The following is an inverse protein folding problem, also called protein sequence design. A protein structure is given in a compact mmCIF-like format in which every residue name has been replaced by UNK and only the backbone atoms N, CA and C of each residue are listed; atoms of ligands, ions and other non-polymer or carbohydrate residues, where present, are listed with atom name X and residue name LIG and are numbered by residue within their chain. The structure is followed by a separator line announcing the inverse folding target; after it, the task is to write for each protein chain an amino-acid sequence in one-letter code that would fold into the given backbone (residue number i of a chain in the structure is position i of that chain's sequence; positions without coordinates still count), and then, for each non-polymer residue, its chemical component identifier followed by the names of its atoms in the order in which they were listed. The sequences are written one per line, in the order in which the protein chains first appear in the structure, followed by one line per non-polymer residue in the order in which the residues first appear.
data_IF_559784681867
#
_entry.id   IF_559784681867
#
_cell.length_a   1.000
_cell.length_b   1.000
_cell.length_c   1.000
_cell.angle_alpha   90.00
_cell.angle_beta   90.00
_cell.angle_gamma   90.00
#
_symmetry.space_group_name_H-M   'P 1'
#
loop_
_entity.id
_entity.type
_entity.pdbx_description
1 polymer ?
#
# COMPACT_ATOMS: atom_id res chain seq x y z
N UNK A 1 17.04 -32.32 14.10
CA UNK A 1 17.42 -31.01 14.69
C UNK A 1 16.15 -29.65 13.85
N UNK A 2 14.85 -29.75 13.75
CA UNK A 2 14.09 -28.50 13.14
C UNK A 2 15.01 -27.54 12.90
N UNK A 3 15.53 -27.30 11.57
CA UNK A 3 16.25 -26.34 10.92
C UNK A 3 15.35 -25.02 11.34
N UNK A 4 16.43 -24.13 11.84
CA UNK A 4 15.85 -23.29 12.41
C UNK A 4 15.17 -22.16 11.45
N UNK A 5 14.24 -21.56 11.27
CA UNK A 5 12.79 -20.90 10.47
C UNK A 5 13.35 -19.60 10.57
N UNK A 6 13.97 -19.25 9.53
CA UNK A 6 14.00 -17.52 8.97
C UNK A 6 13.75 -16.72 9.84
N UNK A 7 13.62 -15.51 9.85
CA UNK A 7 12.93 -14.49 9.70
C UNK A 7 11.70 -14.32 8.65
N UNK A 8 12.82 -13.48 7.91
CA UNK A 8 11.94 -13.17 6.75
C UNK A 8 12.45 -14.07 5.25
N UNK A 9 11.20 -14.25 4.49
CA UNK A 9 11.48 -14.50 2.83
C UNK A 9 11.19 -13.73 1.91
N UNK A 10 11.68 -13.50 1.06
CA UNK A 10 11.09 -12.25 0.20
C UNK A 10 10.85 -12.77 -1.03
N UNK A 11 9.49 -13.36 -1.61
CA UNK A 11 9.04 -14.49 -2.42
C UNK A 11 8.84 -13.36 -3.70
N UNK A 12 9.27 -13.56 -4.68
CA UNK A 12 9.45 -12.75 -6.03
C UNK A 12 10.44 -11.94 -5.88
N UNK A 13 11.64 -11.88 -5.08
CA UNK A 13 12.31 -11.40 -5.60
C UNK A 13 13.55 -11.21 -6.64
N UNK A 14 12.85 -12.48 -7.94
CA UNK A 14 13.57 -11.92 -9.38
C UNK A 14 12.67 -10.78 -10.28
N UNK A 15 11.71 -10.06 -9.73
CA UNK A 15 10.88 -9.32 -10.20
C UNK A 15 11.07 -7.69 -9.82
N UNK A 16 10.86 -6.83 -10.59
CA UNK A 16 10.87 -5.59 -10.63
C UNK A 16 11.21 -4.92 -8.86
N UNK A 17 10.23 -5.37 -8.71
CA UNK A 17 9.80 -4.67 -6.71
C UNK A 17 10.94 -5.36 -5.96
N UNK A 18 10.54 -6.69 -6.15
CA UNK A 18 11.55 -7.45 -5.60
C UNK A 18 13.24 -7.56 -5.77
N UNK A 19 13.79 -7.01 -6.56
CA UNK A 19 15.03 -6.83 -6.69
C UNK A 19 15.81 -5.53 -5.78
N UNK A 20 14.62 -4.45 -5.66
CA UNK A 20 15.01 -3.35 -4.88
C UNK A 20 14.64 -3.88 -3.38
N UNK A 21 13.41 -4.70 -3.25
CA UNK A 21 13.28 -5.14 -1.95
C UNK A 21 14.85 -5.93 -1.20
N UNK A 22 15.01 -6.75 -2.57
CA UNK A 22 16.41 -7.16 -1.78
C UNK A 22 17.03 -6.57 -1.27
N UNK A 23 17.52 -5.45 -1.69
CA UNK A 23 18.57 -3.99 -1.88
C UNK A 23 18.32 -3.60 -0.62
N UNK A 24 16.69 -2.90 -0.13
CA UNK A 24 16.44 -2.33 0.75
C UNK A 24 16.28 -3.83 2.48
N UNK A 25 16.32 -4.53 2.09
CA UNK A 25 16.44 -5.38 3.03
C UNK A 25 18.41 -5.71 3.21
N UNK A 26 19.23 -5.27 2.69
CA UNK A 26 20.45 -4.78 3.22
C UNK A 26 20.36 -3.82 5.24
N UNK A 27 19.30 -2.93 4.30
CA UNK A 27 19.49 -2.14 5.88
C UNK A 27 18.35 -2.23 6.69
N UNK A 28 17.24 -2.51 5.88
CA UNK A 28 16.00 -2.56 6.73
C UNK A 28 15.94 -3.98 7.97
N UNK A 29 16.93 -5.24 6.99
CA UNK A 29 16.44 -6.20 7.82
C UNK A 29 18.03 -6.43 8.50
N UNK A 30 18.60 -6.08 9.24
CA UNK A 30 19.59 -6.14 8.95
C UNK A 30 20.76 -7.15 10.20
N UNK A 31 19.33 -7.14 11.28
CA UNK A 31 19.53 -7.96 12.39
C UNK A 31 18.38 -8.95 12.32
N UNK A 32 18.16 -9.46 11.81
CA UNK A 32 17.34 -10.53 10.95
C UNK A 32 17.52 -11.46 9.87
N UNK A 33 17.34 -12.99 10.58
CA UNK A 33 17.80 -13.54 8.99
C UNK A 33 17.05 -13.78 8.05
N UNK A 34 17.26 -13.84 7.07
CA UNK A 34 16.60 -13.47 5.80
C UNK A 34 17.18 -14.14 4.39
N UNK A 35 16.22 -14.68 3.75
CA UNK A 35 16.31 -15.39 2.58
C UNK A 35 15.50 -15.07 1.60
N UNK A 36 15.70 -15.40 -0.21
CA UNK A 36 14.93 -14.98 -1.07
C UNK A 36 14.36 -16.08 -1.64
N UNK A 37 13.18 -15.97 -2.78
CA UNK A 37 12.44 -17.06 -3.10
C UNK A 37 11.82 -16.99 -4.45
N UNK A 38 11.63 -17.26 -5.34
CA UNK A 38 11.12 -17.32 -6.68
C UNK A 38 11.62 -18.57 -7.72
N UNK A 39 11.16 -18.49 -8.91
CA UNK A 39 11.06 -19.63 -9.48
C UNK A 39 12.38 -20.17 -10.72
N UNK A 40 13.18 -19.50 -10.31
CA UNK A 40 14.44 -19.60 -11.23
C UNK A 40 15.81 -19.13 -9.93
N UNK A 41 16.68 -20.39 -10.06
CA UNK A 41 17.72 -20.11 -8.72
C UNK A 41 18.95 -19.74 -9.95
N UNK A 42 18.97 -19.39 -11.01
CA UNK A 42 19.86 -18.47 -12.11
C UNK A 42 19.56 -16.81 -11.29
N UNK A 43 18.52 -16.58 -11.64
CA UNK A 43 17.95 -15.47 -11.59
C UNK A 43 17.90 -14.28 -10.38
N UNK A 44 17.59 -15.53 -9.40
CA UNK A 44 17.65 -15.24 -7.68
C UNK A 44 18.98 -14.95 -7.43
N UNK A 45 20.45 -15.57 -8.03
CA UNK A 45 21.37 -15.65 -8.08
C UNK A 45 22.00 -14.22 -8.37
N UNK A 46 21.75 -13.86 -9.32
CA UNK A 46 22.05 -12.76 -10.26
C UNK A 46 21.49 -11.49 -9.71
N UNK A 47 20.27 -11.35 -9.10
CA UNK A 47 19.92 -10.78 -8.20
C UNK A 47 20.44 -10.46 -6.49
N UNK A 48 21.19 -11.35 -6.14
CA UNK A 48 21.74 -11.57 -5.34
C UNK A 48 23.18 -10.62 -5.50
N UNK A 49 23.74 -10.81 -6.34
CA UNK A 49 25.46 -10.38 -7.15
C UNK A 49 25.35 -9.07 -7.30
N UNK A 50 23.87 -8.40 -7.86
CA UNK A 50 23.62 -7.10 -8.83
C UNK A 50 23.19 -6.14 -7.26
N UNK A 51 22.19 -6.65 -6.54
CA UNK A 51 21.74 -5.62 -5.61
C UNK A 51 22.98 -5.89 -4.24
N UNK A 52 23.49 -6.91 -4.02
CA UNK A 52 24.62 -7.07 -3.34
C UNK A 52 26.27 -6.13 -3.39
N UNK A 53 26.29 -6.04 -4.80
CA UNK A 53 27.32 -4.74 -5.33
C UNK A 53 26.48 -3.66 -5.05
N UNK A 54 25.57 -3.47 -5.42
CA UNK A 54 24.49 -1.84 -4.78
C UNK A 54 24.89 -1.62 -3.36
N UNK A 55 24.39 -2.41 -2.73
CA UNK A 55 24.26 -2.18 -1.25
C UNK A 55 26.20 -2.20 -0.52
N UNK A 56 26.92 -2.38 -1.71
CA UNK A 56 28.62 -2.94 -0.72
C UNK A 56 28.32 -4.19 -0.15
N UNK A 57 27.83 -5.00 -0.48
CA UNK A 57 27.50 -5.95 1.09
C UNK A 57 27.35 -7.20 0.50
N UNK A 58 28.46 -8.29 0.33
CA UNK A 58 28.27 -10.08 -0.20
C UNK A 58 27.01 -10.46 0.72
N UNK A 59 25.91 -10.50 -0.35
CA UNK A 59 24.97 -11.66 -0.17
C UNK A 59 24.98 -12.67 -0.60
N UNK A 60 25.87 -13.32 -1.21
CA UNK A 60 26.09 -15.00 -2.14
C UNK A 60 25.63 -15.81 -0.65
N UNK A 61 25.50 -15.81 0.51
CA UNK A 61 25.14 -16.33 1.18
C UNK A 61 23.55 -16.67 1.87
N UNK A 62 23.26 -15.85 0.94
CA UNK A 62 21.65 -15.33 1.53
C UNK A 62 20.83 -16.61 1.19
N UNK A 63 20.15 -17.32 1.60
CA UNK A 63 19.40 -18.51 1.52
C UNK A 63 18.39 -18.33 0.40
N UNK A 64 18.21 -19.41 -0.80
CA UNK A 64 17.43 -19.18 -1.94
C UNK A 64 16.60 -20.59 -1.78
N UNK A 65 15.62 -20.43 -1.74
CA UNK A 65 14.30 -21.26 -1.97
C UNK A 65 13.31 -20.96 -3.47
N UNK A 66 13.37 -22.28 -3.74
CA UNK A 66 12.62 -22.50 -4.98
C UNK A 66 10.86 -22.66 -4.94
N UNK A 67 10.50 -21.53 -5.63
CA UNK A 67 8.89 -21.58 -5.13
C UNK A 67 8.03 -20.87 -6.39
N UNK A 68 6.85 -21.63 -7.28
CA UNK A 68 6.07 -21.16 -7.97
C UNK A 68 5.12 -21.00 -7.18
N UNK A 69 4.33 -20.15 -7.97
CA UNK A 69 3.08 -19.83 -7.73
C UNK A 69 1.87 -20.81 -8.16
N UNK A 70 2.09 -21.55 -9.00
CA UNK A 70 1.32 -22.50 -9.80
C UNK A 70 1.34 -24.09 -9.26
N UNK A 71 2.49 -23.85 -7.91
CA UNK A 71 2.85 -25.22 -7.64
C UNK A 71 2.66 -25.20 -5.93
N UNK A 72 1.70 -25.19 -5.41
CA UNK A 72 1.05 -25.29 -3.89
C UNK A 72 2.21 -26.19 -2.83
N UNK A 73 3.14 -27.34 -3.40
CA UNK A 73 3.96 -27.83 -2.45
C UNK A 73 5.27 -27.20 -2.38
N UNK A 74 5.52 -25.89 -3.15
CA UNK A 74 6.64 -25.39 -3.21
C UNK A 74 6.19 -24.10 -2.11
N UNK A 75 5.14 -23.50 -2.35
CA UNK A 75 4.89 -22.66 -1.93
C UNK A 75 4.63 -22.95 -0.40
N UNK A 76 4.05 -24.52 0.06
CA UNK A 76 4.03 -24.23 1.19
C UNK A 76 5.12 -24.55 2.06
N UNK A 77 6.33 -25.21 1.39
CA UNK A 77 7.85 -25.29 1.79
C UNK A 77 8.73 -24.25 1.97
N UNK A 78 8.49 -23.45 1.07
CA UNK A 78 8.72 -22.01 1.44
C UNK A 78 8.32 -21.22 2.67
N UNK A 79 6.79 -21.46 3.05
CA UNK A 79 6.12 -20.92 3.57
C UNK A 79 6.76 -21.54 5.09
N UNK A 80 6.42 -22.60 5.22
CA UNK A 80 7.20 -23.51 6.87
C UNK A 80 8.93 -23.09 7.07
N UNK A 81 9.87 -22.32 6.09
CA UNK A 81 11.01 -21.90 6.20
C UNK A 81 11.22 -20.55 6.85
N UNK A 82 10.08 -19.84 6.77
CA UNK A 82 10.39 -18.37 7.59
C UNK A 82 8.92 -18.42 8.51
N UNK A 83 9.39 -17.13 9.32
CA UNK A 83 8.37 -16.24 9.86
C UNK A 83 7.51 -15.58 8.98
N UNK A 84 7.71 -14.78 8.66
CA UNK A 84 6.92 -14.15 7.34
C UNK A 84 7.26 -14.52 5.77
N UNK A 85 6.69 -14.24 4.84
CA UNK A 85 6.90 -14.26 3.43
C UNK A 85 6.22 -12.48 3.61
N UNK A 86 7.64 -12.24 2.83
CA UNK A 86 7.44 -10.69 2.44
C UNK A 86 7.15 -10.57 0.81
N UNK A 87 5.90 -10.92 0.08
CA UNK A 87 5.37 -11.40 -1.38
C UNK A 87 5.60 -10.00 -2.09
N UNK A 88 6.34 -10.14 -2.96
CA UNK A 88 6.29 -9.33 -4.39
C UNK A 88 5.99 -10.14 -5.80
N UNK A 89 5.24 -10.89 -5.77
CA UNK A 89 4.94 -11.56 -6.98
C UNK A 89 3.57 -11.27 -7.00
N UNK A 90 3.27 -10.34 -8.16
CA UNK A 90 2.19 -9.75 -8.87
C UNK A 90 1.70 -10.51 -10.17
N UNK A 91 0.51 -9.97 -11.10
CA UNK A 91 -0.58 -9.09 -9.96
C UNK A 91 -1.29 -10.62 -8.96
N UNK A 92 -1.82 -10.26 -8.04
CA UNK A 92 -2.38 -10.69 -6.93
C UNK A 92 -3.40 -11.56 -7.04
N UNK A 93 -3.95 -10.61 -8.02
CA UNK A 93 -5.71 -10.64 -8.43
C UNK A 93 -5.12 -12.64 -8.45
N UNK A 94 -4.36 -12.68 -9.44
CA UNK A 94 -4.07 -14.08 -10.11
C UNK A 94 -3.57 -14.84 -9.29
N UNK A 95 -2.18 -14.58 -8.30
CA UNK A 95 -1.62 -15.54 -7.84
C UNK A 95 -1.11 -15.55 -6.25
N UNK A 96 -1.92 -14.22 -5.63
CA UNK A 96 -1.95 -13.92 -4.46
C UNK A 96 -2.52 -15.01 -3.46
N UNK A 97 -3.30 -15.39 -3.81
CA UNK A 97 -4.27 -16.33 -3.17
C UNK A 97 -3.75 -17.66 -2.80
N UNK A 98 -2.65 -18.44 -3.62
CA UNK A 98 -1.67 -19.37 -3.25
C UNK A 98 -0.94 -19.13 -2.35
N UNK A 99 -0.41 -17.99 -2.22
CA UNK A 99 0.93 -17.54 -1.43
C UNK A 99 0.08 -17.52 -0.15
N UNK A 100 -1.04 -16.96 0.04
CA UNK A 100 -1.71 -16.01 1.39
C UNK A 100 -2.45 -17.67 1.93
N UNK A 101 -2.77 -18.21 1.21
CA UNK A 101 -3.32 -20.13 1.40
C UNK A 101 -2.08 -21.11 2.14
N UNK A 102 -0.95 -20.75 1.44
CA UNK A 102 0.18 -21.78 1.55
C UNK A 102 0.57 -20.72 3.28
N UNK A 103 0.92 -19.80 3.17
CA UNK A 103 1.16 -18.88 4.71
C UNK A 103 -0.10 -19.35 5.91
N UNK A 104 -0.88 -18.99 5.74
CA UNK A 104 -1.77 -19.80 6.59
C UNK A 104 -1.93 -20.58 7.42
N UNK A 105 -1.56 -22.11 6.10
CA UNK A 105 -1.44 -23.16 6.43
C UNK A 105 0.08 -23.59 6.87
N UNK A 106 1.20 -22.76 7.19
CA UNK A 106 2.09 -23.15 7.27
C UNK A 106 2.42 -22.47 9.03
N UNK A 107 1.50 -21.62 9.54
CA UNK A 107 1.75 -20.64 10.61
C UNK A 107 2.54 -19.61 10.21
N UNK A 108 2.59 -18.63 9.05
CA UNK A 108 3.23 -17.76 8.71
C UNK A 108 2.97 -16.73 8.38
N UNK A 109 3.61 -15.41 8.57
CA UNK A 109 2.65 -14.38 8.76
C UNK A 109 3.23 -14.01 7.39
N UNK A 110 2.26 -12.96 6.58
CA UNK A 110 2.11 -12.70 5.06
C UNK A 110 2.20 -11.00 4.81
N UNK A 111 2.90 -10.36 4.31
CA UNK A 111 2.08 -8.89 3.65
C UNK A 111 2.90 -8.93 2.14
N UNK A 112 2.35 -7.92 1.73
CA UNK A 112 2.06 -7.68 0.27
C UNK A 112 2.21 -6.29 -0.10
N UNK A 113 2.80 -5.32 -1.08
CA UNK A 113 2.48 -4.53 -2.01
C UNK A 113 0.97 -4.62 -2.86
N UNK A 114 0.21 -5.02 -2.83
CA UNK A 114 -0.77 -5.14 -3.18
C UNK A 114 -1.97 -3.53 -3.59
N UNK A 115 -1.75 -2.99 -4.51
CA UNK A 115 -2.62 -2.07 -4.25
C UNK A 115 -4.18 -2.47 -5.48
N UNK A 116 -4.79 -3.48 -5.08
CA UNK A 116 -5.87 -3.88 -5.57
C UNK A 116 -6.92 -4.45 -4.77
N UNK A 117 -8.01 -3.89 -5.14
CA UNK A 117 -8.85 -3.73 -3.50
C UNK A 117 -10.02 -5.17 -3.61
N UNK A 118 -10.10 -5.61 -4.32
CA UNK A 118 -10.66 -6.57 -5.26
C UNK A 118 -10.16 -7.84 -4.44
N UNK A 119 -8.55 -7.85 -4.66
CA UNK A 119 -8.00 -9.09 -4.13
C UNK A 119 -8.02 -8.94 -2.68
N UNK A 120 -7.62 -8.12 -2.36
CA UNK A 120 -7.68 -7.51 -0.69
C UNK A 120 -8.84 -7.69 0.34
N UNK A 121 -10.05 -7.25 -0.28
CA UNK A 121 -11.47 -7.86 0.09
C UNK A 121 -11.62 -9.15 0.15
N UNK A 122 -11.03 -10.03 -1.19
CA UNK A 122 -11.48 -11.36 -1.52
C UNK A 122 -10.82 -12.21 -0.48
N UNK A 123 -9.44 -11.87 0.08
CA UNK A 123 -8.64 -12.47 1.04
C UNK A 123 -9.37 -12.35 2.42
N UNK A 124 -9.54 -11.31 2.73
CA UNK A 124 -10.37 -10.87 4.19
C UNK A 124 -11.54 -12.27 4.34
N UNK A 125 -12.24 -11.57 3.33
CA UNK A 125 -14.19 -12.61 3.18
C UNK A 125 -13.41 -14.16 3.46
N UNK A 126 -12.35 -14.76 2.82
CA UNK A 126 -12.29 -16.46 2.79
C UNK A 126 -11.47 -16.90 3.82
N UNK A 127 -10.33 -15.40 4.31
CA UNK A 127 -9.13 -16.09 5.06
C UNK A 127 -9.27 -15.70 6.30
N UNK A 128 -9.77 -14.55 7.07
CA UNK A 128 -9.59 -13.59 8.01
C UNK A 128 -9.95 -14.84 9.37
N UNK A 129 -11.04 -15.33 9.47
CA UNK A 129 -11.10 -16.60 10.78
C UNK A 129 -10.59 -17.62 10.72
N UNK A 130 -9.84 -17.84 9.49
CA UNK A 130 -8.61 -19.25 9.35
C UNK A 130 -7.45 -18.12 9.66
N UNK A 131 -7.22 -17.13 9.12
CA UNK A 131 -5.58 -16.74 9.61
C UNK A 131 -5.89 -16.04 11.19
N UNK A 132 -6.65 -15.80 11.72
CA UNK A 132 -7.04 -15.85 13.55
C UNK A 132 -7.08 -17.16 13.78
N UNK A 133 -7.73 -18.16 13.50
CA UNK A 133 -7.20 -19.64 13.79
C UNK A 133 -5.96 -19.75 14.39
N UNK A 134 -5.07 -19.50 13.45
CA UNK A 134 -3.87 -19.94 13.03
C UNK A 134 -2.92 -19.24 13.30
N UNK A 135 -2.66 -17.84 14.19
CA UNK A 135 -2.05 -17.11 14.89
C UNK A 135 -1.46 -16.17 13.73
N UNK A 136 -1.97 -16.35 12.55
CA UNK A 136 -1.46 -15.46 11.42
C UNK A 136 -2.24 -14.27 11.19
N UNK A 137 -0.83 -13.13 10.72
CA UNK A 137 -1.50 -11.95 10.23
C UNK A 137 -1.30 -11.81 8.89
N UNK A 138 -2.05 -11.65 7.57
CA UNK A 138 -2.23 -11.47 6.60
C UNK A 138 -2.18 -9.99 6.48
N UNK A 139 -1.33 -8.97 6.42
CA UNK A 139 -1.70 -8.01 5.66
C UNK A 139 -0.83 -7.31 4.09
N UNK A 140 -1.83 -6.74 3.24
CA UNK A 140 -2.01 -6.28 2.25
C UNK A 140 -1.92 -4.63 1.80
N UNK A 141 -1.40 -4.04 0.77
CA UNK A 141 -1.45 -2.87 0.43
C UNK A 141 -0.25 -2.31 1.23
N UNK A 142 0.74 -3.06 1.95
CA UNK A 142 2.16 -2.38 2.29
C UNK A 142 3.15 -1.82 1.86
N UNK A 143 3.03 -1.32 1.20
CA UNK A 143 3.24 -0.01 0.09
C UNK A 143 3.23 1.18 -0.06
N UNK A 144 3.31 2.08 -1.22
CA UNK A 144 3.43 3.26 -1.05
C UNK A 144 1.64 3.63 -1.72
N UNK A 145 1.08 2.23 -2.10
CA UNK A 145 -0.66 2.57 -2.59
C UNK A 145 -1.06 2.80 -1.60
N UNK A 146 -0.82 2.43 -0.30
CA UNK A 146 -1.89 2.53 0.63
C UNK A 146 -1.02 3.21 2.31
N UNK A 147 0.47 2.81 2.55
CA UNK A 147 0.78 2.74 3.97
C UNK A 147 0.85 4.65 3.96
N UNK A 148 1.36 5.69 3.18
CA UNK A 148 0.89 6.77 3.44
C UNK A 148 -0.13 7.26 3.74
N UNK A 149 -1.23 6.73 3.14
CA UNK A 149 -2.64 7.22 3.61
C UNK A 149 -3.39 6.70 4.62
N UNK A 150 -3.20 5.32 4.78
CA UNK A 150 -3.51 4.61 6.15
C UNK A 150 -2.86 4.78 7.72
N UNK A 151 -1.78 4.86 7.40
CA UNK A 151 -0.93 5.44 8.75
C UNK A 151 -0.70 6.60 8.75
N UNK A 152 -1.03 7.43 7.64
CA UNK A 152 -1.58 8.92 7.40
C UNK A 152 -2.31 9.17 8.24
N UNK A 153 -3.65 8.47 8.28
CA UNK A 153 -4.74 8.91 9.33
C UNK A 153 -4.42 8.10 10.69
N UNK A 154 -3.88 7.27 11.25
CA UNK A 154 -2.89 6.99 12.33
C UNK A 154 -2.17 8.41 12.87
N UNK A 155 -1.78 8.56 11.95
CA UNK A 155 -0.50 9.92 12.50
C UNK A 155 -1.39 11.49 12.64
N UNK A 156 -2.64 11.48 12.08
CA UNK A 156 -3.91 12.75 11.81
C UNK A 156 -3.84 12.51 13.76
N UNK A 157 -4.54 10.85 14.07
CA UNK A 157 -5.62 10.89 14.74
C UNK A 157 -4.49 11.08 16.50
N UNK A 158 -3.39 10.39 16.06
CA UNK A 158 -2.60 10.93 17.20
C UNK A 158 -2.17 11.81 17.73
N UNK A 159 -2.31 12.75 16.74
CA UNK A 159 -1.81 14.39 16.64
C UNK A 159 -2.96 15.06 16.79
N UNK A 160 -4.41 14.59 16.95
CA UNK A 160 -5.76 15.15 16.97
C UNK A 160 -5.85 15.28 18.23
N UNK A 161 -5.94 16.37 19.04
CA UNK A 161 -6.05 16.72 20.54
C UNK A 161 -8.22 16.66 20.36
N UNK A 162 -8.26 15.56 20.07
CA UNK A 162 -9.94 15.91 20.10
C UNK A 162 -10.59 14.58 19.49
N UNK A 163 -11.27 14.27 18.49
CA UNK A 163 -12.28 13.59 16.88
C UNK A 163 -12.23 14.25 16.00
N UNK A 164 -11.35 13.46 15.12
CA UNK A 164 -11.59 13.64 14.09
C UNK A 164 -12.90 13.00 13.33
N UNK A 165 -13.40 14.14 12.42
CA UNK A 165 -14.72 13.77 11.61
C UNK A 165 -14.48 13.83 10.16
N UNK A 166 -13.32 13.85 9.69
CA UNK A 166 -12.81 13.76 8.04
C UNK A 166 -11.56 14.20 7.78
N UNK A 167 -10.51 13.42 6.93
CA UNK A 167 -9.82 13.91 6.21
C UNK A 167 -9.81 14.18 4.57
N UNK A 168 -9.19 14.89 4.44
CA UNK A 168 -9.04 15.34 2.31
C UNK A 168 -7.47 15.02 2.54
N UNK A 169 -7.08 14.28 1.23
CA UNK A 169 -5.94 14.02 1.30
C UNK A 169 -5.59 14.51 -0.23
N UNK A 170 -4.03 15.30 -0.17
CA UNK A 170 -3.91 15.98 -1.54
C UNK A 170 -2.57 15.21 -2.06
N UNK A 171 -2.57 14.30 -3.09
CA UNK A 171 -1.00 13.54 -3.53
C UNK A 171 -0.58 14.99 -4.76
N UNK A 172 0.99 14.73 -4.14
CA UNK A 172 1.48 15.34 -5.27
C UNK A 172 2.89 14.57 -5.57
N UNK A 173 3.23 13.94 -7.19
CA UNK A 173 4.37 13.65 -6.85
C UNK A 173 4.90 14.13 -8.31
N UNK A 174 6.53 14.20 -8.41
CA UNK A 174 7.65 14.43 -9.38
C UNK A 174 8.66 14.19 -9.43
N UNK A 175 9.59 14.31 -10.20
CA UNK A 175 10.72 14.14 -10.45
C UNK A 175 11.49 15.77 -10.72
N UNK A 176 12.43 15.14 -9.51
CA UNK A 176 13.36 16.59 -8.71
C UNK A 176 14.18 16.78 -10.67
N UNK A 177 14.37 18.06 -11.00
CA UNK A 177 15.04 18.05 -11.93
C UNK A 177 15.43 18.12 -13.54
N UNK A 178 13.63 17.44 -13.40
CA UNK A 178 12.89 16.95 -14.83
C UNK A 178 13.41 17.65 -16.09
N UNK A 179 13.78 18.91 -15.92
CA UNK A 179 13.74 19.64 -17.55
C UNK A 179 15.14 19.32 -17.99
N UNK A 180 16.35 18.87 -17.05
CA UNK A 180 17.29 18.37 -17.66
C UNK A 180 18.04 17.15 -17.87
N UNK A 181 16.57 16.14 -17.79
CA UNK A 181 17.16 14.96 -17.67
C UNK A 181 17.21 14.07 -19.51
N UNK A 182 18.21 13.09 -19.54
CA UNK A 182 18.15 12.51 -20.93
C UNK A 182 17.65 11.42 -20.81
N UNK A 183 17.16 11.17 -18.96
CA UNK A 183 16.00 9.43 -18.96
C UNK A 183 15.20 9.27 -19.74
N UNK A 184 14.92 7.91 -19.88
CA UNK A 184 13.24 7.23 -19.59
C UNK A 184 12.35 7.86 -19.43
N UNK A 185 11.16 7.86 -20.31
CA UNK A 185 10.19 8.54 -19.86
C UNK A 185 9.26 8.07 -19.02
N UNK A 186 9.68 6.43 -18.77
CA UNK A 186 9.38 5.44 -18.13
C UNK A 186 8.74 5.71 -16.44
N UNK A 187 7.83 6.21 -15.59
CA UNK A 187 7.30 6.29 -14.63
C UNK A 187 7.25 5.28 -14.04
N UNK A 188 6.45 3.77 -13.83
CA UNK A 188 6.05 2.89 -14.09
C UNK A 188 6.41 1.21 -14.47
N UNK A 189 6.08 0.36 -13.65
CA UNK A 189 6.53 -1.30 -14.95
C UNK A 189 5.40 -1.38 -14.94
N UNK A 190 5.30 -2.36 -15.54
CA UNK A 190 4.31 -3.38 -16.62
C UNK A 190 3.03 -4.24 -15.91
N UNK A 191 4.17 -4.37 -14.78
CA UNK A 191 3.24 -4.87 -13.12
C UNK A 191 1.90 -3.99 -12.63
N UNK A 192 2.66 -2.57 -12.44
CA UNK A 192 1.49 -1.94 -12.39
C UNK A 192 0.19 -1.54 -12.94
N UNK A 193 0.79 -1.54 -14.45
CA UNK A 193 -0.04 -1.11 -15.12
C UNK A 193 -1.43 -2.35 -15.49
N UNK A 194 -0.47 -3.17 -15.39
CA UNK A 194 -1.96 -4.77 -15.51
C UNK A 194 -2.83 -4.97 -14.35
N UNK A 195 -2.47 -4.24 -13.58
CA UNK A 195 -2.98 -4.33 -12.08
C UNK A 195 -3.97 -3.12 -11.88
N UNK A 196 -3.69 -1.75 -12.75
CA UNK A 196 -4.83 -0.61 -12.85
C UNK A 196 -6.03 -0.94 -13.81
N UNK A 197 -5.19 -1.78 -15.23
CA UNK A 197 -6.01 -2.39 -15.88
C UNK A 197 -7.03 -3.31 -15.51
N UNK A 198 -6.60 -4.50 -14.71
CA UNK A 198 -7.62 -5.76 -13.85
C UNK A 198 -8.34 -4.86 -13.11
N UNK A 199 -7.35 -4.02 -11.95
CA UNK A 199 -8.28 -3.47 -11.07
C UNK A 199 -9.66 -2.56 -11.99
N UNK A 200 -9.68 -1.61 -13.01
CA UNK A 200 -11.06 -1.89 -13.51
C UNK A 200 -12.15 -2.48 -13.87
N UNK A 201 -11.16 -3.61 -14.63
CA UNK A 201 -12.23 -4.49 -15.35
C UNK A 201 -13.28 -5.00 -14.21
N UNK A 202 -12.82 -5.34 -13.15
CA UNK A 202 -13.53 -6.08 -11.85
C UNK A 202 -13.87 -5.34 -11.05
N UNK A 203 -13.92 -4.39 -10.97
CA UNK A 203 -14.19 -3.10 -10.06
C UNK A 203 -16.19 -3.22 -9.46
N UNK A 204 -16.51 -3.83 -10.35
CA UNK A 204 -18.05 -4.56 -9.87
C UNK A 204 -17.88 -5.61 -8.88
N UNK A 205 -16.92 -6.65 -9.11
CA UNK A 205 -16.88 -7.99 -7.99
C UNK A 205 -17.00 -7.40 -6.51
N UNK A 206 -16.63 -5.86 -6.32
CA UNK A 206 -16.34 -5.43 -4.95
C UNK A 206 -17.70 -5.05 -4.71
N UNK A 207 -18.99 -4.47 -4.71
CA UNK A 207 -19.98 -4.65 -4.51
C UNK A 207 -20.67 -5.95 -3.97
N UNK A 208 -20.30 -7.04 -4.61
CA UNK A 208 -20.53 -8.23 -4.01
C UNK A 208 -20.06 -8.87 -2.63
N UNK A 209 -18.23 -8.46 -2.72
CA UNK A 209 -17.75 -8.76 -2.39
C UNK A 209 -17.59 -8.17 -0.88
N UNK A 210 -18.13 -6.81 -0.87
CA UNK A 210 -18.21 -5.84 0.54
C UNK A 210 -19.73 -6.40 1.32
N UNK A 211 -21.18 -6.59 0.29
CA UNK A 211 -22.30 -7.50 0.84
C UNK A 211 -22.36 -8.17 1.78
N UNK A 212 -21.05 -8.95 1.26
CA UNK A 212 -20.57 -10.47 2.25
C UNK A 212 -20.10 -10.30 3.49
N UNK A 213 -19.20 -9.00 3.31
CA UNK A 213 -18.26 -8.82 4.12
C UNK A 213 -19.14 -7.77 5.80
N UNK A 214 -19.60 -7.63 5.27
CA UNK A 214 -20.38 -6.10 5.79
C UNK A 214 -22.11 -6.04 5.47
N UNK A 215 -22.51 -7.23 6.34
CA UNK A 215 -23.68 -7.51 6.57
C UNK A 215 -24.62 -6.17 7.10
N UNK A 216 -24.06 -5.60 7.67
CA UNK A 216 -24.42 -4.70 8.76
C UNK A 216 -23.54 -3.21 8.14
N UNK A 217 -24.39 -2.21 8.23
CA UNK A 217 -24.25 -0.81 7.59
C UNK A 217 -23.71 -0.22 8.77
N UNK A 218 -22.76 0.32 8.68
CA UNK A 218 -22.04 1.52 9.53
C UNK A 218 -22.82 2.62 9.56
N UNK A 219 -23.24 3.28 10.86
CA UNK A 219 -24.54 4.18 10.91
C UNK A 219 -24.09 5.68 10.08
N UNK A 220 -25.02 6.60 9.97
CA UNK A 220 -24.76 7.21 8.72
C UNK A 220 -23.79 8.48 10.31
N UNK A 221 -22.88 8.96 9.86
CA UNK A 221 -21.94 9.87 10.63
C UNK A 221 -22.23 11.13 10.17
N UNK A 222 -22.73 12.48 11.31
CA UNK A 222 -22.97 13.88 10.83
C UNK A 222 -21.43 14.40 11.26
N UNK A 223 -21.10 15.95 10.43
CA UNK A 223 -21.50 15.88 9.38
C UNK A 223 -20.87 15.48 8.17
N UNK A 224 -21.62 15.06 7.07
CA UNK A 224 -20.88 14.10 5.81
C UNK A 224 -20.15 14.58 5.16
N UNK A 225 -18.56 14.29 4.83
CA UNK A 225 -17.57 14.73 4.07
C UNK A 225 -18.00 15.08 2.66
N UNK A 226 -18.17 16.08 2.17
CA UNK A 226 -18.81 16.32 1.06
C UNK A 226 -17.65 16.21 -0.24
N UNK A 227 -18.17 16.04 -1.12
CA UNK A 227 -17.46 15.92 -2.35
C UNK A 227 -16.75 17.09 -2.95
N UNK A 228 -15.74 17.41 -2.92
CA UNK A 228 -15.77 18.81 -4.26
C UNK A 228 -15.60 18.42 -5.71
N UNK A 229 -15.84 19.33 -6.31
CA UNK A 229 -16.03 19.43 -7.63
C UNK A 229 -14.82 18.06 -8.49
N UNK A 230 -15.28 17.71 -9.91
CA UNK A 230 -13.93 16.91 -10.43
C UNK A 230 -12.98 17.24 -10.65
N UNK A 231 -13.03 18.77 -10.79
CA UNK A 231 -11.35 19.80 -11.59
C UNK A 231 -11.69 20.62 -10.20
N UNK A 232 -10.71 21.00 -9.53
CA UNK A 232 -11.21 22.19 -8.90
C UNK A 232 -9.26 22.62 -8.70
N UNK A 233 -9.42 24.21 -8.04
CA UNK A 233 -8.12 24.43 -7.73
C UNK A 233 -8.01 24.41 -5.89
N UNK A 234 -6.88 23.28 -5.32
CA UNK A 234 -6.78 23.55 -3.77
C UNK A 234 -6.46 24.34 -3.15
N UNK A 235 -6.48 24.72 -1.90
CA UNK A 235 -6.05 26.31 -1.31
C UNK A 235 -4.98 25.53 -0.54
N UNK A 236 -5.31 24.32 0.01
CA UNK A 236 -4.52 23.38 0.93
C UNK A 236 -2.90 23.06 0.55
N UNK A 237 -3.18 22.73 -1.10
CA UNK A 237 -1.55 22.76 -1.86
C UNK A 237 -1.00 23.97 -3.09
N UNK A 238 -2.17 24.75 -3.09
CA UNK A 238 -2.33 25.41 -4.28
C UNK A 238 -1.79 24.66 -5.68
N UNK A 239 -2.64 23.35 -5.86
CA UNK A 239 -2.60 22.65 -7.50
C UNK A 239 -3.96 22.86 -7.95
N UNK A 240 -4.58 21.96 -9.04
CA UNK A 240 -5.29 21.94 -9.66
C UNK A 240 -5.32 20.55 -9.36
N UNK A 241 -6.63 20.18 -9.24
CA UNK A 241 -6.97 18.35 -8.39
C UNK A 241 -8.03 17.92 -8.80
N UNK A 242 -7.56 16.22 -9.24
CA UNK A 242 -8.79 15.44 -9.62
C UNK A 242 -9.10 14.93 -8.32
N UNK A 243 -9.82 13.58 -8.38
CA UNK A 243 -10.42 12.44 -7.24
C UNK A 243 -9.35 11.30 -7.71
N UNK A 244 -8.90 11.11 -6.84
CA UNK A 244 -7.63 9.91 -7.11
C UNK A 244 -8.22 8.93 -6.88
N UNK A 245 -8.28 7.88 -7.90
CA UNK A 245 -9.08 6.12 -8.26
C UNK A 245 -8.27 5.44 -7.46
N UNK A 246 -6.97 5.29 -6.41
CA UNK A 246 -6.38 4.23 -5.99
C UNK A 246 -6.85 3.53 -5.00
N UNK A 247 -6.22 2.90 -4.41
CA UNK A 247 -6.93 2.18 -3.27
C UNK A 247 -6.70 2.60 -2.20
N UNK A 248 -6.20 3.48 -1.83
CA UNK A 248 -5.98 4.22 -0.16
C UNK A 248 -7.42 4.12 0.06
N UNK A 249 -8.45 4.89 -0.65
CA UNK A 249 -9.92 5.01 -0.24
C UNK A 249 -10.16 3.64 0.51
N UNK A 250 -10.18 2.44 -0.35
CA UNK A 250 -10.63 1.36 -0.28
C UNK A 250 -9.90 0.56 1.35
N UNK A 251 -8.53 0.93 1.47
CA UNK A 251 -7.84 0.41 2.65
C UNK A 251 -8.45 1.36 3.60
N UNK A 252 -8.18 2.57 3.79
CA UNK A 252 -8.39 3.46 4.92
C UNK A 252 -9.94 3.00 5.40
N UNK A 253 -10.84 2.85 4.81
CA UNK A 253 -12.26 2.47 4.91
C UNK A 253 -12.42 1.50 5.66
N UNK A 254 -11.70 0.33 5.50
CA UNK A 254 -11.77 -1.31 6.08
C UNK A 254 -10.81 -0.82 7.29
N UNK A 255 -9.72 0.06 7.22
CA UNK A 255 -8.94 0.45 8.78
C UNK A 255 -9.90 1.06 10.04
N UNK A 256 -10.89 1.79 9.33
CA UNK A 256 -11.69 2.94 10.38
C UNK A 256 -12.86 1.59 10.13
N UNK A 257 -13.69 0.47 9.37
CA UNK A 257 -14.77 -0.33 10.06
C UNK A 257 -14.28 -1.14 11.20
N UNK A 258 -13.10 -1.63 10.22
CA UNK A 258 -12.41 -2.32 12.03
C UNK A 258 -12.31 -1.78 13.50
N UNK A 259 -11.71 -0.29 13.57
CA UNK A 259 -11.92 0.09 14.39
C UNK A 259 -13.33 0.46 15.18
N UNK A 260 -13.90 0.85 14.60
CA UNK A 260 -15.57 0.72 14.70
C UNK A 260 -16.05 -0.32 15.25
N UNK A 261 -16.10 -1.67 14.23
CA UNK A 261 -16.58 -2.95 14.89
C UNK A 261 -16.06 -3.37 16.18
N UNK A 262 -14.62 -3.29 16.27
CA UNK A 262 -13.86 -3.55 17.49
C UNK A 262 -13.24 -3.00 18.67
N UNK A 263 -13.45 -1.73 18.58
CA UNK A 263 -13.30 -0.61 19.41
C UNK A 263 -14.07 0.67 19.66
N UNK A 264 -15.69 0.53 18.91
CA UNK A 264 -16.62 1.58 18.86
C UNK A 264 -16.03 2.75 18.29
N UNK A 265 -14.71 3.19 17.60
CA UNK A 265 -14.48 4.34 17.44
C UNK A 265 -15.50 4.79 16.33
N UNK A 266 -15.70 6.19 16.20
CA UNK A 266 -16.01 6.78 14.98
C UNK A 266 -14.94 7.21 14.00
N UNK A 267 -15.54 6.09 12.81
CA UNK A 267 -14.78 6.17 11.43
C UNK A 267 -14.42 7.24 10.83
N UNK A 268 -13.58 8.05 10.61
CA UNK A 268 -12.73 8.85 9.94
C UNK A 268 -13.07 8.81 8.34
N UNK A 269 -14.25 10.12 8.33
CA UNK A 269 -14.57 9.97 6.41
C UNK A 269 -13.05 10.46 5.56
N UNK A 270 -12.75 10.14 4.41
CA UNK A 270 -11.92 10.05 3.50
C UNK A 270 -12.88 10.44 2.12
N UNK A 271 -12.23 11.83 1.60
CA UNK A 271 -11.58 11.51 0.15
C UNK A 271 -10.37 11.61 -0.53
N UNK A 272 -9.90 11.55 -1.59
CA UNK A 272 -8.81 11.13 -1.48
C UNK A 272 -8.74 12.13 -3.06
N UNK A 273 -7.11 12.76 -3.88
CA UNK A 273 -7.47 13.92 -4.55
C UNK A 273 -5.86 13.71 -4.69
N UNK A 274 -4.88 13.55 -6.20
CA UNK A 274 -3.97 14.32 -6.72
C UNK A 274 -4.25 15.58 -7.71
N UNK A 275 -2.55 16.40 -6.89
CA UNK A 275 -2.99 17.41 -7.72
C UNK A 275 -1.72 17.86 -8.95
N UNK A 276 -1.85 18.59 -9.95
CA UNK A 276 -1.11 18.81 -10.81
C UNK A 276 -1.19 20.34 -10.77
N UNK A 277 0.47 20.76 -11.62
CA UNK A 277 0.99 22.09 -11.84
C UNK A 277 -0.34 23.00 -12.61
N UNK A 278 -1.11 22.52 -13.49
CA UNK A 278 -1.71 22.88 -14.77
C UNK A 278 -3.10 22.64 -14.87
N UNK A 279 -4.01 23.36 -15.22
CA UNK A 279 -4.99 22.95 -15.51
C UNK A 279 -5.73 22.03 -16.78
N UNK A 280 -4.23 22.09 -17.64
CA UNK A 280 -4.39 21.77 -19.14
C UNK A 280 -4.12 20.10 -18.86
N UNK A 281 -2.60 20.41 -18.14
CA UNK A 281 -2.15 18.63 -17.10
C UNK A 281 -3.52 17.66 -17.04
N UNK A 282 -4.26 18.41 -15.98
CA UNK A 282 -5.12 17.78 -15.31
C UNK A 282 -6.51 17.66 -15.95
N UNK A 283 -6.58 18.41 -16.93
CA UNK A 283 -8.08 18.07 -18.03
C UNK A 283 -7.37 16.88 -18.79
N UNK A 284 -5.88 16.87 -19.60
CA UNK A 284 -4.95 15.78 -20.13
C UNK A 284 -5.22 14.50 -19.35
N UNK A 285 -5.23 14.67 -18.10
CA UNK A 285 -4.64 13.66 -17.52
C UNK A 285 -6.40 12.69 -16.92
N UNK A 286 -7.47 13.68 -16.78
CA UNK A 286 -9.26 13.22 -16.72
C UNK A 286 -9.69 12.26 -18.18
N UNK A 287 -9.30 12.92 -19.84
CA UNK A 287 -9.86 12.56 -20.68
C UNK A 287 -8.91 11.00 -20.63
N UNK A 288 -7.52 11.20 -20.62
CA UNK A 288 -6.91 9.73 -20.12
C UNK A 288 -7.22 8.80 -19.32
N UNK A 289 -8.00 9.45 -17.93
CA UNK A 289 -8.52 7.98 -16.80
C UNK A 289 -9.85 7.83 -18.20
N UNK A 290 -10.55 8.26 -18.35
CA UNK A 290 -11.64 7.92 -18.98
C UNK A 290 -11.75 7.25 -19.93
N UNK A 291 -10.59 7.63 -20.84
CA UNK A 291 -10.44 6.37 -22.20
C UNK A 291 -9.97 5.15 -22.05
N UNK A 292 -8.72 5.20 -20.77
CA UNK A 292 -8.29 4.19 -20.03
C UNK A 292 -9.14 3.19 -19.76
N UNK A 293 -10.11 3.91 -18.62
CA UNK A 293 -11.42 3.33 -18.08
C UNK A 293 -12.38 2.59 -18.95
N UNK A 294 -12.83 3.15 -19.98
CA UNK A 294 -13.55 2.61 -21.04
C UNK A 294 -12.62 1.67 -21.53
N UNK A 295 -11.51 1.62 -22.26
CA UNK A 295 -11.22 0.59 -22.95
C UNK A 295 -10.61 -1.06 -21.78
N UNK A 296 -10.60 -0.69 -20.61
CA UNK A 296 -10.26 -1.84 -19.90
C UNK A 296 -11.56 -2.33 -19.18
N UNK A 297 -12.69 -2.13 -19.72
CA UNK A 297 -14.34 -2.63 -19.42
C UNK A 297 -14.16 -3.65 -20.63
N UNK A 298 -13.60 -3.47 -21.92
CA UNK A 298 -14.33 -4.27 -23.15
C UNK A 298 -13.00 -5.44 -23.01
N UNK A 299 -13.25 -6.16 -23.16
CA UNK A 299 -12.19 -7.41 -23.61
C UNK A 299 -11.05 -7.11 -24.59
N UNK A 300 -11.38 -6.80 -26.04
CA UNK A 300 -10.36 -6.16 -26.79
C UNK A 300 -9.62 -4.47 -26.75
N UNK A 301 -10.72 -3.92 -25.46
CA UNK A 301 -9.30 -2.70 -25.10
C UNK A 301 -8.56 -3.18 -23.72
N UNK A 302 -8.92 -3.88 -23.24
CA UNK A 302 -7.78 -4.66 -22.31
C UNK A 302 -6.78 -4.98 -23.15
N UNK A 303 -7.00 -6.18 -24.23
CA UNK A 303 -6.21 -6.89 -24.65
C UNK A 303 -5.04 -5.80 -25.45
N UNK A 304 -5.32 -4.79 -26.21
CA UNK A 304 -4.55 -3.52 -26.31
C UNK A 304 -3.60 -2.88 -25.09
N UNK A 305 -4.51 -2.58 -24.35
CA UNK A 305 -3.81 -2.08 -23.45
C UNK A 305 -2.95 -3.08 -23.05
N UNK A 306 -2.93 -4.07 -22.58
CA UNK A 306 -2.18 -5.20 -21.90
C UNK A 306 -0.25 -5.55 -22.70
N UNK A 307 -1.18 -5.47 -24.65
CA UNK A 307 -0.37 -6.13 -25.31
C UNK A 307 1.06 -4.81 -25.47
N UNK A 308 0.53 -3.18 -25.68
CA UNK A 308 1.17 -1.95 -25.86
C UNK A 308 1.25 -1.01 -25.22
N UNK A 309 1.38 -1.38 -23.44
CA UNK A 309 1.50 -0.33 -22.27
C UNK A 309 2.22 0.73 -23.10
N UNK A 310 3.78 0.95 -23.36
CA UNK A 310 4.47 2.05 -23.78
C UNK A 310 3.42 2.69 -24.47
N UNK A 311 2.95 2.10 -25.37
CA UNK A 311 1.79 3.37 -26.57
C UNK A 311 0.93 3.97 -25.87
N UNK A 312 -0.10 3.38 -25.17
CA UNK A 312 -1.01 3.66 -24.37
C UNK A 312 -1.01 4.63 -23.46
N UNK A 313 0.51 4.37 -22.80
CA UNK A 313 0.59 5.30 -21.41
C UNK A 313 1.82 6.61 -22.08
N UNK A 314 1.94 6.73 -23.53
CA UNK A 314 2.93 7.77 -24.06
C UNK A 314 4.49 7.47 -23.37
N UNK A 315 4.67 6.26 -23.21
CA UNK A 315 6.10 5.72 -22.67
C UNK A 315 6.05 5.77 -20.95
N UNK A 316 5.31 6.14 -20.57
CA UNK A 316 5.09 6.25 -19.04
C UNK A 316 5.19 5.18 -18.29
N UNK A 317 4.77 3.79 -19.38
CA UNK A 317 4.45 2.32 -18.36
C UNK A 317 6.21 1.55 -19.70
N UNK A 318 6.57 0.67 -18.93
CA UNK A 318 7.73 0.48 -19.94
C UNK A 318 8.02 -1.47 -18.64
N UNK A 319 8.54 -2.43 -19.89
CA UNK A 319 8.56 -3.49 -19.01
C UNK A 319 10.04 -4.21 -18.20
N UNK A 320 10.71 -2.49 -18.32
CA UNK A 320 12.11 -2.47 -17.62
C UNK A 320 11.72 -1.34 -16.64
N UNK A 321 10.84 -1.03 -16.87
CA UNK A 321 10.56 0.31 -15.38
C UNK A 321 10.92 1.62 -15.99
N UNK A 322 11.08 2.35 -14.07
CA UNK A 322 11.71 3.73 -14.66
C UNK A 322 13.46 3.25 -14.86
N UNK A 323 14.30 4.44 -14.76
CA UNK A 323 15.52 4.17 -14.99
C UNK A 323 15.81 4.54 -13.63
N UNK A 324 16.90 4.02 -12.67
CA UNK A 324 17.34 4.41 -11.32
C UNK A 324 17.63 5.30 -10.93
N UNK A 325 18.43 6.34 -12.15
CA UNK A 325 18.65 7.87 -11.48
C UNK A 325 17.20 8.69 -12.11
N UNK A 326 16.21 8.21 -12.36
CA UNK A 326 14.76 9.08 -12.12
C UNK A 326 13.99 8.50 -10.86
N UNK A 327 14.36 7.24 -10.81
CA UNK A 327 13.17 6.75 -9.42
C UNK A 327 14.13 7.20 -8.09
N UNK A 328 15.25 7.28 -7.94
CA UNK A 328 16.14 8.37 -7.29
C UNK A 328 15.61 9.62 -6.94
N UNK A 329 15.66 10.43 -8.15
CA UNK A 329 14.94 11.40 -8.23
C UNK A 329 13.43 11.65 -7.96
N UNK A 330 13.02 10.53 -7.81
CA UNK A 330 11.34 11.21 -7.74
C UNK A 330 10.97 10.76 -6.25
N UNK A 331 10.19 11.96 -6.26
CA UNK A 331 9.37 11.65 -4.99
C UNK A 331 7.98 12.70 -4.45
N UNK A 332 7.41 11.88 -3.33
CA UNK A 332 5.73 12.30 -3.50
C UNK A 332 5.81 12.98 -1.63
N UNK A 333 4.48 13.88 -1.84
CA UNK A 333 3.77 14.93 -0.90
C UNK A 333 2.53 14.60 -0.96
N UNK A 334 2.40 13.51 0.00
CA UNK A 334 0.84 13.24 0.59
C UNK A 334 0.42 14.69 1.48
N UNK A 335 -0.54 15.75 1.03
CA UNK A 335 -0.92 16.34 2.08
C UNK A 335 -2.36 16.05 3.00
N UNK A 336 -2.27 16.04 4.09
CA UNK A 336 -3.81 15.54 4.61
C UNK A 336 -4.29 16.82 5.46
N UNK A 337 -6.16 17.10 5.33
CA UNK A 337 -6.46 18.11 6.09
C UNK A 337 -7.35 17.27 6.84
N UNK A 338 -7.46 17.22 8.13
CA UNK A 338 -7.91 16.65 8.73
C UNK A 338 -8.82 17.92 9.68
N UNK A 339 -10.18 17.61 9.66
CA UNK A 339 -11.31 18.18 10.34
C UNK A 339 -11.98 17.81 11.03
N UNK A 340 -12.51 18.42 12.65
CA UNK A 340 -12.89 17.45 13.73
C UNK A 340 -13.67 18.46 15.09
N UNK A 341 -13.60 18.09 16.10
CA UNK A 341 -14.29 18.60 17.39
C UNK A 341 -12.84 18.51 18.49
N UNK A 342 -12.42 19.42 19.42
CA UNK A 342 -11.39 19.56 20.15
C UNK A 342 -12.12 18.33 21.07
N UNK A 343 -11.52 18.01 21.75
CA UNK A 343 -11.40 16.90 23.44
C UNK A 343 -12.64 17.32 24.18
N UNK A 344 -12.64 18.84 24.87
CA UNK A 344 -14.43 18.95 24.91
C UNK A 344 -15.64 19.11 24.49
N UNK A 345 -15.55 18.71 23.50
CA UNK A 345 -17.08 18.36 22.26
C UNK A 345 -17.12 16.92 22.18
N UNK A 346 -16.42 16.32 22.56
CA UNK A 346 -16.19 14.30 22.84
C UNK A 346 -17.73 13.88 23.49
N UNK A 347 -18.55 13.62 22.46
CA UNK A 347 -19.47 12.35 22.66
C UNK A 347 -19.31 11.32 23.78
N UNK A 348 -20.17 11.38 24.26
CA UNK A 348 -20.49 9.94 25.32
C UNK A 348 -20.19 8.43 25.01
N UNK A 349 -21.28 8.43 23.40
CA UNK A 349 -20.77 6.90 22.66
C UNK A 349 -20.50 7.71 21.07
N UNK A 350 -19.99 6.59 20.39
CA UNK A 350 -19.42 7.05 18.96
C UNK A 350 -20.33 7.35 17.59
N UNK A 351 -21.75 6.07 18.55
CA UNK A 351 -22.73 6.59 17.23
C UNK A 351 -23.55 8.18 17.75
N UNK A 352 -23.21 8.55 18.70
CA UNK A 352 -24.26 9.57 18.79
C UNK A 352 -23.67 10.76 17.54
N UNK A 353 -24.58 11.75 17.63
CA UNK A 353 -24.59 13.16 16.31
C UNK A 353 -24.24 14.02 17.34
N UNK A 354 -22.77 14.57 16.18
CA UNK A 354 -22.58 15.74 16.66
C UNK A 354 -23.95 16.72 16.11
N UNK A 355 -24.45 18.16 16.86
CA UNK A 355 -25.24 18.66 16.27
C UNK A 355 -24.24 20.35 15.84
N UNK A 356 -22.97 20.84 16.61
CA UNK A 356 -22.53 22.06 15.78
C UNK A 356 -21.41 21.53 14.81
N UNK A 357 -20.79 21.98 13.61
CA UNK A 357 -20.21 21.90 12.56
C UNK A 357 -18.30 21.58 13.67
N UNK A 358 -17.81 20.32 12.95
CA UNK A 358 -16.22 20.54 13.23
C UNK A 358 -15.39 22.25 13.62
N UNK A 359 -14.78 22.23 14.26
CA UNK A 359 -13.98 23.39 14.49
C UNK A 359 -12.41 23.59 14.34
N UNK A 360 -12.34 22.02 14.81
CA UNK A 360 -10.68 21.78 14.55
C UNK A 360 -9.97 21.19 13.50
N UNK A 361 -9.11 22.05 13.22
CA UNK A 361 -7.80 21.40 12.21
C UNK A 361 -6.77 20.88 12.12
N UNK A 362 -6.31 19.92 11.60
CA UNK A 362 -5.02 19.64 11.62
C UNK A 362 -4.75 19.07 9.82
N UNK A 363 -3.62 20.19 9.87
CA UNK A 363 -2.94 19.61 8.38
C UNK A 363 -1.47 18.47 8.40
N UNK A 364 -1.23 18.02 8.21
CA UNK A 364 -0.45 16.99 8.35
C UNK A 364 0.21 16.63 6.50
N UNK A 365 1.90 16.20 6.85
CA UNK A 365 2.24 15.50 5.33
C UNK A 365 3.11 14.28 5.60
N UNK A 366 2.52 13.70 4.63
CA UNK A 366 3.22 12.43 4.58
C UNK A 366 3.97 12.47 3.18
N UNK A 367 5.54 12.27 3.09
CA UNK A 367 6.09 12.29 2.42
C UNK A 367 7.10 11.55 2.18
N UNK A 368 7.84 11.38 0.85
CA UNK A 368 8.62 10.13 0.64
C UNK A 368 10.23 9.79 -0.41
N UNK A 369 10.88 9.91 -0.63
CA UNK A 369 11.36 9.83 -1.81
C UNK A 369 11.22 8.42 -2.62
N UNK A 370 11.22 8.41 -4.03
CA UNK A 370 11.37 7.01 -4.85
C UNK A 370 10.21 5.99 -4.52
N UNK A 371 8.83 6.82 -4.31
CA UNK A 371 7.35 6.24 -4.03
C UNK A 371 7.52 4.45 -4.70
N UNK A 372 7.80 4.64 -5.77
CA UNK A 372 7.75 2.98 -6.57
C UNK A 372 8.22 1.79 -5.91
N UNK A 373 9.53 2.06 -5.56
CA UNK A 373 10.63 1.25 -5.58
C UNK A 373 11.72 1.39 -4.66
N UNK A 374 11.73 2.67 -3.71
CA UNK A 374 12.18 2.64 -2.40
C UNK A 374 11.38 2.55 -1.30
N UNK A 375 10.38 3.48 -1.35
CA UNK A 375 9.76 4.02 -0.29
C UNK A 375 8.67 3.13 -0.19
N UNK A 376 8.29 2.46 -1.45
CA UNK A 376 7.50 1.00 -1.22
C UNK A 376 8.17 -0.22 -0.65
N UNK A 377 9.38 -0.54 -1.07
CA UNK A 377 10.16 -1.48 -0.47
C UNK A 377 10.46 -1.55 0.49
N UNK A 378 10.50 -0.12 1.88
CA UNK A 378 11.34 0.35 2.37
C UNK A 378 9.49 -0.11 3.77
N UNK A 379 8.73 0.26 3.22
CA UNK A 379 7.61 0.51 4.38
C UNK A 379 6.98 -1.47 4.28
N UNK A 380 7.41 -2.06 2.84
CA UNK A 380 6.77 -3.68 3.04
C UNK A 380 7.59 -4.40 4.00
N UNK A 381 9.24 -3.76 4.14
CA UNK A 381 9.94 -4.50 4.75
C UNK A 381 9.91 -3.94 6.29
N UNK A 382 9.58 -2.50 6.40
CA UNK A 382 9.30 -2.10 7.86
C UNK A 382 7.80 -2.43 8.55
N UNK A 383 6.86 -3.47 7.59
CA UNK A 383 5.82 -3.87 8.57
C UNK A 383 6.47 -5.23 8.82
N UNK A 384 6.79 -5.90 8.10
CA UNK A 384 6.98 -7.19 8.13
C UNK A 384 8.21 -7.58 9.64
N UNK A 385 9.08 -6.50 9.82
CA UNK A 385 9.35 -6.37 10.97
C UNK A 385 9.12 -5.74 12.08
N UNK A 386 8.04 -4.68 11.73
CA UNK A 386 6.99 -4.17 13.04
C UNK A 386 6.23 -5.46 13.31
N UNK A 387 5.72 -6.66 12.61
CA UNK A 387 4.80 -7.90 13.15
C UNK A 387 5.80 -9.08 13.55
N UNK A 388 7.16 -8.79 13.75
CA UNK A 388 7.92 -9.54 14.17
C UNK A 388 8.52 -9.52 15.66
N UNK A 389 8.61 -8.07 15.36
CA UNK A 389 8.93 -7.61 17.02
C UNK A 389 7.62 -6.80 17.73
N UNK A 390 6.71 -6.46 16.98
CA UNK A 390 5.17 -5.67 17.85
C UNK A 390 4.04 -6.71 17.86
N UNK A 391 3.66 -7.81 17.84
CA UNK A 391 2.57 -8.83 17.58
C UNK A 391 1.85 -8.12 18.45
N UNK A 392 2.36 -8.43 19.87
CA UNK A 392 1.65 -8.15 20.64
C UNK A 392 0.99 -6.83 21.13
N UNK A 393 1.55 -5.92 19.91
CA UNK A 393 0.69 -4.67 20.35
C UNK A 393 -0.65 -4.67 18.81
N UNK A 394 -0.30 -5.80 18.09
CA UNK A 394 -1.40 -5.63 16.94
C UNK A 394 -2.67 -6.17 17.44
N UNK A 395 -3.78 -6.24 17.04
CA UNK A 395 -5.08 -6.72 17.32
C UNK A 395 -4.84 -7.76 17.36
N UNK A 396 -5.97 -8.61 18.35
CA UNK A 396 -6.25 -10.07 17.97
C UNK A 396 -4.90 -10.57 17.91
N UNK A 397 -5.13 -11.80 17.51
CA UNK A 397 -4.70 -12.86 17.54
C UNK A 397 -3.81 -13.52 15.97
N UNK A 398 -3.85 -12.79 15.27
CA UNK A 398 -3.67 -12.86 13.47
C UNK A 398 -4.95 -12.04 13.00
N UNK A 399 -5.40 -12.88 11.66
CA UNK A 399 -6.58 -12.13 11.05
C UNK A 399 -6.13 -11.64 9.23
N UNK A 400 -6.76 -11.08 8.87
CA UNK A 400 -6.57 -10.52 7.55
C UNK A 400 -7.05 -9.03 7.78
N UNK A 401 -5.71 -8.00 7.77
CA UNK A 401 -6.29 -6.60 8.38
C UNK A 401 -5.53 -5.86 7.58
N UNK A 402 -5.96 -4.73 7.02
CA UNK A 402 -5.43 -3.44 6.07
C UNK A 402 -4.36 -2.54 7.45
N UNK A 403 -3.19 -2.08 7.08
CA UNK A 403 -2.43 -1.56 7.59
C UNK A 403 -2.64 -0.53 8.61
N UNK A 404 -3.53 0.08 8.66
CA UNK A 404 -3.93 1.15 9.69
C UNK A 404 -4.70 0.27 10.83
N UNK A 405 -5.39 -0.61 10.63
CA UNK A 405 -5.63 -1.81 11.84
C UNK A 405 -4.89 -2.11 12.28
N UNK A 406 -4.05 -2.67 11.68
CA UNK A 406 -2.85 -3.70 12.45
C UNK A 406 -2.11 -3.00 12.90
N UNK A 407 -1.36 -1.88 12.61
CA UNK A 407 -0.20 -0.93 13.42
C UNK A 407 -0.74 0.16 14.06
N UNK A 408 -1.42 0.54 14.02
CA UNK A 408 -2.34 1.92 14.95
C UNK A 408 -1.43 2.10 16.12
N UNK A 409 -1.44 0.84 16.79
CA UNK A 409 -0.57 0.88 18.55
C UNK A 409 0.50 0.63 17.87
N UNK A 410 1.35 0.30 17.02
CA UNK A 410 2.73 -0.29 16.46
C UNK A 410 3.49 1.37 16.36
N UNK A 411 5.10 0.96 16.57
CA UNK A 411 5.96 1.95 16.06
C UNK A 411 6.38 1.96 15.08
N UNK A 412 5.38 1.38 13.66
CA UNK A 412 5.74 1.18 12.41
C UNK A 412 6.13 2.99 11.86
N UNK A 413 5.15 3.87 11.95
CA UNK A 413 5.35 5.26 12.06
C UNK A 413 6.77 5.77 12.13
N UNK A 414 7.50 5.45 13.47
CA UNK A 414 8.93 5.89 13.63
C UNK A 414 9.98 4.99 13.25
N UNK A 415 9.21 3.46 12.92
CA UNK A 415 10.29 2.75 12.47
C UNK A 415 10.39 3.32 10.59
N UNK A 416 9.42 3.73 9.63
CA UNK A 416 9.68 4.23 8.24
C UNK A 416 10.48 5.29 8.38
N UNK A 417 10.28 6.14 9.46
CA UNK A 417 11.50 7.60 9.43
C UNK A 417 13.36 7.15 9.61
N UNK A 418 13.43 5.90 9.71
CA UNK A 418 14.87 5.31 10.70
C UNK A 418 15.59 5.20 8.99
N UNK A 419 14.85 5.00 7.98
CA UNK A 419 15.48 4.64 6.65
C UNK A 419 15.28 5.47 5.47
N UNK A 420 16.62 5.27 4.65
CA UNK A 420 16.76 6.57 3.39
C UNK A 420 15.78 6.80 2.81
N UNK A 421 15.19 5.61 2.06
CA UNK A 421 13.92 5.69 0.91
C UNK A 421 12.86 5.16 1.75
N UNK A 422 13.18 5.90 3.75
CA UNK A 422 11.79 5.85 4.01
C UNK A 422 10.60 7.19 4.16
N UNK A 423 10.01 7.31 4.65
CA UNK A 423 8.53 7.96 4.85
C UNK A 423 8.09 8.61 6.17
N UNK A 424 8.44 9.95 6.03
CA UNK A 424 8.46 11.47 7.12
C UNK A 424 6.88 11.60 7.42
N UNK A 425 6.41 11.90 8.74
CA UNK A 425 5.36 12.39 8.80
C UNK A 425 5.19 13.58 9.81
N UNK A 426 4.98 14.58 9.46
CA UNK A 426 4.98 15.84 9.52
C UNK A 426 3.67 17.07 9.98
N UNK A 427 3.50 17.45 10.87
CA UNK A 427 2.65 18.45 11.24
C UNK A 427 2.87 19.72 10.34
N UNK A 428 2.21 20.51 9.73
CA UNK A 428 2.28 21.35 8.92
C UNK A 428 1.40 22.52 10.08
N UNK A 429 0.01 22.30 10.32
CA UNK A 429 0.09 23.28 10.87
C UNK A 429 -1.57 22.83 12.07
N UNK A 430 -1.58 23.17 13.24
CA UNK A 430 -2.61 22.52 14.22
C UNK A 430 -3.72 23.97 14.18
N UNK A 431 -5.05 24.02 14.29
CA UNK A 431 -5.74 25.45 14.03
C UNK A 431 -6.95 24.76 14.94
#
# INVERSE_FOLDING_TARGET
MATERLDVIIFGASGFTGKYTVYEAVSVLKDLKWGIAGRNRAKLQEVLKEMGAKAKKDLSQTPIFIADVNDEASLLNMAKSCRIVVNTAGPYRFFGENVVRACINAGTHHVDVSGEPQYMETMQLKYNELAKERGVYVISACGFDSIPADMGIVFVEKNFDGVVNSVETFLVSGVKDEKNASDSKAGLNTGTWQSAVYGLAHADELRGIRQKLYPERLPKFFPILKHRPLIFRSREINKVCLPFPGSDRSVVMRSQRFLYDTEKKRPVQMHAYIGFSSWLAAIFVALFATIFALMAKFEFGRTLLLKYPSFFSGGFVSPEGPSESRMERSYFKMTMKATGWPSSQRLAESTDQYTEPPTKTLMVRVSGPNPGYGSTCVALLSTAVTILRESNKMPGNGGVLPPGAAFSKTSLISELEKHEHGIKFEILANK
#
